data_IF_922486334717
#
_entry.id   IF_922486334717
#
_cell.length_a   1.000
_cell.length_b   1.000
_cell.length_c   1.000
_cell.angle_alpha   90.00
_cell.angle_beta   90.00
_cell.angle_gamma   90.00
#
_symmetry.space_group_name_H-M   'P 1'
#
loop_
_entity.id
_entity.type
_entity.pdbx_description
1 polymer ?
#
# COMPACT_ATOMS: atom_id res chain seq x y z
N UNK A 1 -7.10 6.44 -23.17
CA UNK A 1 -6.32 5.65 -22.80
C UNK A 1 -5.55 6.02 -21.35
N UNK A 2 -5.96 5.44 -20.38
CA UNK A 2 -4.80 5.76 -19.27
C UNK A 2 -3.11 6.39 -19.64
N UNK A 3 -2.66 6.50 -19.17
CA UNK A 3 -1.12 7.87 -19.27
C UNK A 3 -0.25 6.31 -18.77
N UNK A 4 0.66 5.63 -19.84
CA UNK A 4 1.52 5.19 -20.18
C UNK A 4 2.63 5.22 -18.72
N UNK A 5 3.30 4.19 -18.76
CA UNK A 5 4.65 4.42 -17.70
C UNK A 5 3.66 5.09 -16.62
N UNK A 6 3.05 5.23 -15.84
CA UNK A 6 2.17 5.79 -14.97
C UNK A 6 1.61 4.75 -13.91
N UNK A 7 2.41 4.75 -12.46
CA UNK A 7 2.03 3.89 -11.32
C UNK A 7 1.68 4.54 -10.15
N UNK A 8 0.35 4.16 -9.90
CA UNK A 8 0.00 5.26 -8.64
C UNK A 8 0.00 3.92 -7.27
N UNK A 9 0.73 4.48 -6.43
CA UNK A 9 0.95 3.39 -5.04
C UNK A 9 0.40 3.77 -4.08
N UNK A 10 -0.90 3.48 -3.77
CA UNK A 10 -1.27 3.61 -2.42
C UNK A 10 -0.85 2.64 -1.15
N UNK A 11 -0.58 3.03 -0.31
CA UNK A 11 -0.01 2.66 1.04
C UNK A 11 -1.21 3.08 2.01
N UNK A 12 -1.71 1.96 3.20
CA UNK A 12 -2.27 2.04 4.15
C UNK A 12 -1.48 1.61 5.57
N UNK A 13 -0.99 2.25 5.75
CA UNK A 13 0.27 1.91 6.90
C UNK A 13 -0.71 1.79 8.64
N UNK A 14 -0.20 0.74 8.89
CA UNK A 14 -0.78 0.55 10.56
C UNK A 14 0.32 1.62 11.41
N UNK A 15 -0.33 2.31 12.29
CA UNK A 15 0.63 2.93 13.90
C UNK A 15 -0.41 2.73 14.76
N UNK A 16 -0.77 1.43 15.23
CA UNK A 16 -1.41 1.31 16.37
C UNK A 16 -0.46 0.87 17.46
N UNK A 17 -0.51 0.50 18.39
CA UNK A 17 0.32 1.01 19.01
C UNK A 17 0.96 -1.01 19.24
N UNK A 18 0.62 -1.73 18.50
CA UNK A 18 1.08 -3.01 18.51
C UNK A 18 2.60 -3.04 17.07
N UNK A 19 2.36 -1.83 16.20
CA UNK A 19 2.86 -1.55 16.04
C UNK A 19 4.87 -1.03 16.27
N UNK A 20 4.26 -0.34 17.24
CA UNK A 20 5.77 0.16 18.65
C UNK A 20 6.67 -0.87 18.47
N UNK A 21 6.66 -2.06 18.18
CA UNK A 21 7.89 -3.49 18.12
C UNK A 21 8.86 -3.25 16.99
N UNK A 22 8.14 -2.97 15.85
CA UNK A 22 8.51 -2.68 14.62
C UNK A 22 8.64 -0.97 13.69
N UNK A 23 8.55 -0.43 14.72
CA UNK A 23 8.24 1.00 14.21
C UNK A 23 9.84 1.56 13.37
N UNK A 24 10.64 1.41 14.00
CA UNK A 24 11.95 1.76 13.54
C UNK A 24 12.57 0.91 12.66
N UNK A 25 12.00 -0.80 12.37
CA UNK A 25 12.59 -1.69 11.38
C UNK A 25 11.34 -0.99 9.95
N UNK A 26 10.35 -0.80 10.40
CA UNK A 26 9.62 0.19 9.13
C UNK A 26 9.47 1.44 9.19
N UNK A 27 10.38 1.98 9.35
CA UNK A 27 10.86 3.55 9.31
C UNK A 27 11.92 3.19 8.33
N UNK A 28 13.29 2.27 8.55
CA UNK A 28 14.41 2.17 8.26
C UNK A 28 13.82 1.42 6.48
N UNK A 29 12.68 0.40 6.55
CA UNK A 29 12.34 -0.13 5.39
C UNK A 29 12.09 0.69 4.26
N UNK A 30 11.14 1.67 5.16
CA UNK A 30 10.17 2.62 3.73
C UNK A 30 11.71 3.36 3.26
N UNK A 31 12.61 4.40 4.40
CA UNK A 31 13.48 5.26 3.83
C UNK A 31 14.14 4.83 2.62
N UNK A 32 14.50 3.34 2.81
CA UNK A 32 15.65 2.36 1.60
C UNK A 32 14.63 2.21 0.49
N UNK A 33 13.54 2.02 0.73
CA UNK A 33 12.16 2.03 -0.61
C UNK A 33 12.15 3.08 -1.45
N UNK A 34 12.28 4.57 -0.95
CA UNK A 34 12.02 5.44 -1.51
C UNK A 34 13.23 5.98 -1.99
N UNK A 35 14.03 5.56 -1.61
CA UNK A 35 15.68 5.92 -2.01
C UNK A 35 15.39 4.99 -3.30
N UNK A 36 15.46 3.61 -3.00
CA UNK A 36 15.46 2.89 -4.52
C UNK A 36 14.72 3.24 -4.87
N UNK A 37 12.99 3.44 -5.16
CA UNK A 37 12.15 3.85 -5.98
C UNK A 37 13.03 4.97 -6.90
N UNK A 38 13.58 5.88 -6.22
CA UNK A 38 13.78 7.54 -6.64
C UNK A 38 14.70 7.45 -8.42
N UNK A 39 15.68 6.14 -8.02
CA UNK A 39 16.33 5.83 -9.44
C UNK A 39 15.18 4.91 -10.50
N UNK A 40 13.98 4.82 -10.68
CA UNK A 40 13.99 3.60 -11.34
C UNK A 40 13.37 4.71 -12.63
N UNK A 41 13.12 4.22 -14.01
CA UNK A 41 12.72 4.38 -14.71
C UNK A 41 10.69 4.87 -14.52
N UNK A 42 10.00 5.36 -14.83
CA UNK A 42 8.46 5.93 -15.05
C UNK A 42 8.37 7.03 -13.85
N UNK A 43 6.79 7.17 -14.11
CA UNK A 43 5.99 7.89 -13.07
C UNK A 43 5.69 7.26 -11.99
N UNK A 44 6.06 6.57 -11.00
CA UNK A 44 5.66 7.16 -10.03
C UNK A 44 4.90 7.58 -8.91
N UNK A 45 3.66 7.94 -8.66
CA UNK A 45 2.72 8.60 -7.69
C UNK A 45 2.84 8.03 -6.17
N UNK A 46 2.20 8.41 -5.12
CA UNK A 46 1.90 7.58 -4.33
C UNK A 46 1.31 8.87 -3.40
N UNK A 47 0.48 7.50 -2.36
CA UNK A 47 0.06 7.67 -1.13
C UNK A 47 0.25 7.79 -0.06
N UNK A 48 0.05 8.10 1.32
CA UNK A 48 0.14 7.39 2.43
C UNK A 48 -0.76 7.58 3.32
N UNK A 49 -1.63 6.94 3.93
CA UNK A 49 -2.88 6.60 4.51
C UNK A 49 -2.39 5.81 5.69
N UNK A 50 -1.90 6.68 6.90
CA UNK A 50 -1.52 6.56 8.31
C UNK A 50 -2.83 6.20 8.73
N UNK A 51 -2.96 4.79 9.93
CA UNK A 51 -4.01 4.69 10.93
C UNK A 51 -3.63 4.21 12.00
N UNK A 52 -4.52 4.63 12.86
CA UNK A 52 -4.72 3.90 14.20
C UNK A 52 -6.62 3.87 14.90
N UNK A 53 -6.67 4.90 15.84
CA UNK A 53 -8.26 4.83 16.29
C UNK A 53 -8.88 5.66 14.64
N UNK A 54 -7.98 6.74 13.73
CA UNK A 54 -8.18 7.36 13.20
C UNK A 54 -7.31 7.22 11.74
N UNK A 55 -7.86 7.75 10.59
CA UNK A 55 -7.11 7.70 9.28
C UNK A 55 -6.93 8.93 8.89
N UNK A 56 -5.59 9.42 8.82
CA UNK A 56 -4.79 10.33 8.11
C UNK A 56 -4.55 10.02 7.03
N UNK A 57 -4.07 11.16 6.15
CA UNK A 57 -3.35 11.13 4.50
C UNK A 57 -2.59 12.18 4.55
N UNK A 58 -1.24 11.13 5.17
CA UNK A 58 -0.10 12.30 5.49
C UNK A 58 1.13 12.39 4.11
N UNK A 59 0.59 11.66 2.94
CA UNK A 59 1.68 12.14 1.97
C UNK A 59 -0.27 11.52 0.83
N UNK A 60 -0.01 13.03 -0.05
CA UNK A 60 -0.70 13.00 -1.09
C UNK A 60 -0.18 13.47 -2.28
N UNK A 61 -0.60 12.25 -3.47
CA UNK A 61 -0.01 12.47 -4.49
C UNK A 61 1.31 13.05 -5.12
N UNK A 62 2.45 11.96 -4.10
CA UNK A 62 3.49 12.98 -4.21
C UNK A 62 4.44 12.07 -5.70
N UNK A 63 4.75 12.99 -6.48
CA UNK A 63 5.87 12.12 -6.93
C UNK A 63 7.12 11.72 -6.01
N UNK A 64 7.44 10.73 -6.54
CA UNK A 64 8.40 9.47 -5.76
C UNK A 64 9.23 10.31 -6.40
N UNK A 65 9.66 10.19 -7.46
CA UNK A 65 11.71 11.27 -8.11
C UNK A 65 11.63 12.81 -7.57
N UNK A 66 10.54 13.03 -7.36
CA UNK A 66 10.48 14.78 -6.47
C UNK A 66 10.69 14.44 -5.27
N UNK A 67 9.79 13.46 -4.15
CA UNK A 67 9.41 13.62 -2.90
C UNK A 67 11.13 13.19 -1.67
N UNK A 68 11.37 14.70 -1.58
CA UNK A 68 12.12 15.10 -0.34
C UNK A 68 11.89 15.20 0.86
N UNK A 69 10.26 14.75 1.54
CA UNK A 69 9.95 14.91 2.37
C UNK A 69 10.35 13.26 3.44
N UNK A 70 10.50 13.77 4.58
CA UNK A 70 10.76 12.74 5.43
C UNK A 70 9.65 11.98 6.19
N UNK A 71 9.28 11.39 5.00
CA UNK A 71 8.01 9.98 5.21
C UNK A 71 8.13 9.52 6.72
N UNK A 72 9.08 9.06 6.96
CA UNK A 72 9.03 8.67 8.48
C UNK A 72 9.03 9.30 9.79
N UNK A 73 9.32 10.11 9.68
CA UNK A 73 9.78 11.95 10.88
C UNK A 73 8.72 11.73 11.93
N UNK A 74 7.40 11.58 11.42
CA UNK A 74 5.79 11.59 12.39
C UNK A 74 5.97 10.40 12.72
N UNK A 75 5.78 9.49 12.25
CA UNK A 75 5.38 8.15 11.91
C UNK A 75 5.22 7.76 13.50
N UNK A 76 4.38 7.33 14.16
CA UNK A 76 4.01 7.23 15.84
C UNK A 76 3.08 5.68 15.84
N UNK A 77 3.71 5.25 16.55
CA UNK A 77 2.68 3.85 17.17
C UNK A 77 1.93 4.40 18.49
N UNK A 78 0.82 4.79 18.31
CA UNK A 78 -0.38 4.05 19.02
C UNK A 78 -1.76 4.33 19.35
N UNK A 79 -2.56 3.87 19.93
CA UNK A 79 -3.98 3.83 19.75
C UNK A 79 -4.45 2.62 19.71
N UNK A 80 -5.46 1.97 18.78
CA UNK A 80 -5.87 0.99 18.36
C UNK A 80 -6.26 0.78 17.11
N UNK A 81 -6.82 -0.44 16.48
CA UNK A 81 -6.36 -0.98 15.17
C UNK A 81 -7.88 -0.37 14.11
N UNK A 82 -7.99 0.77 13.66
CA UNK A 82 -9.28 0.78 12.92
C UNK A 82 -9.33 0.45 11.31
N UNK A 83 -8.33 -0.90 11.34
CA UNK A 83 -8.23 -1.29 9.58
C UNK A 83 -9.14 -0.94 8.93
N UNK A 84 -10.49 -1.27 8.76
CA UNK A 84 -11.91 -1.66 8.00
C UNK A 84 -11.96 -0.24 7.75
N UNK A 85 -12.06 0.92 8.70
CA UNK A 85 -12.28 2.22 8.35
C UNK A 85 -11.15 3.02 7.71
N UNK A 86 -9.88 2.96 7.56
CA UNK A 86 -9.06 2.83 7.07
C UNK A 86 -8.86 2.66 5.57
N UNK A 87 -9.06 1.53 5.34
CA UNK A 87 -9.03 0.51 3.92
C UNK A 87 -9.98 1.65 3.25
N UNK A 88 -11.35 1.38 3.92
CA UNK A 88 -12.50 1.48 3.10
C UNK A 88 -12.06 2.77 2.55
N UNK A 89 -11.30 3.92 3.50
CA UNK A 89 -11.36 5.51 3.35
C UNK A 89 -10.50 5.90 2.44
N UNK A 90 -9.56 5.08 2.24
CA UNK A 90 -8.34 5.11 1.39
C UNK A 90 -9.04 4.71 -0.30
N UNK A 91 -9.33 3.40 -0.40
CA UNK A 91 -10.33 3.31 -1.80
C UNK A 91 -11.08 4.34 -1.75
N UNK A 92 -12.06 4.78 -0.84
CA UNK A 92 -13.00 5.75 -1.62
C UNK A 92 -12.25 7.37 -2.01
N UNK A 93 -11.31 7.37 -1.29
CA UNK A 93 -10.66 8.46 -1.71
C UNK A 93 -10.17 8.57 -2.74
N UNK A 94 -9.18 7.87 -2.75
CA UNK A 94 -8.27 7.33 -4.35
C UNK A 94 -9.07 7.16 -5.69
N UNK A 95 -10.31 6.37 -5.31
CA UNK A 95 -11.11 5.88 -6.34
C UNK A 95 -12.30 7.33 -6.85
N UNK A 96 -12.44 8.37 -5.69
CA UNK A 96 -13.25 9.75 -5.87
C UNK A 96 -12.58 10.42 -6.89
N UNK A 97 -10.91 10.64 -6.37
CA UNK A 97 -9.86 11.36 -7.38
C UNK A 97 -9.74 11.13 -8.62
N UNK A 98 -9.71 9.61 -9.03
CA UNK A 98 -9.13 8.42 -10.32
C UNK A 98 -10.82 9.03 -11.21
N UNK A 99 -11.75 9.17 -10.41
CA UNK A 99 -12.91 9.29 -11.33
C UNK A 99 -13.31 10.80 -11.72
N UNK A 100 -12.99 11.31 -11.10
CA UNK A 100 -12.84 13.08 -10.82
C UNK A 100 -12.00 13.45 -12.41
N UNK A 101 -10.68 12.69 -12.50
CA UNK A 101 -9.64 12.93 -13.84
C UNK A 101 -10.21 12.16 -15.10
N UNK A 102 -9.85 13.31 -16.31
CA UNK A 102 -9.84 12.27 -17.37
C UNK A 102 -8.83 11.35 -17.44
N UNK A 103 -9.39 10.41 -18.40
CA UNK A 103 -8.94 9.24 -18.57
C UNK A 103 -7.41 8.87 -19.06
N UNK A 104 -7.07 9.87 -19.64
CA UNK A 104 -6.04 10.51 -20.24
C UNK A 104 -4.53 10.64 -18.95
N UNK A 105 -5.29 11.23 -18.03
CA UNK A 105 -4.46 11.64 -16.46
C UNK A 105 -4.20 10.72 -16.10
N UNK A 106 -5.20 9.68 -15.73
CA UNK A 106 -5.32 8.72 -15.00
C UNK A 106 -4.09 7.73 -14.77
N UNK A 107 -3.08 7.07 -13.87
CA UNK A 107 -2.62 5.87 -13.79
C UNK A 107 -3.23 4.55 -14.66
N UNK A 108 -1.53 4.02 -15.06
CA UNK A 108 -2.10 2.74 -16.44
C UNK A 108 -1.95 1.87 -14.81
N UNK A 109 -1.92 1.97 -14.23
CA UNK A 109 -1.38 0.90 -12.67
C UNK A 109 -1.62 1.23 -11.52
N UNK A 110 -2.80 1.05 -10.32
CA UNK A 110 -2.92 0.92 -9.35
C UNK A 110 -2.66 -0.12 -8.13
N UNK A 111 -1.21 0.53 -7.91
CA UNK A 111 -0.86 -0.93 -6.32
C UNK A 111 -1.48 -0.45 -5.02
N UNK A 112 -2.21 -1.00 -4.44
CA UNK A 112 -2.91 -0.74 -3.25
C UNK A 112 -2.31 -1.62 -2.00
N UNK A 113 -1.26 -1.32 -1.02
CA UNK A 113 -0.48 -2.28 -0.65
C UNK A 113 -1.19 -1.44 1.18
N UNK A 114 -1.65 -2.86 1.95
CA UNK A 114 -2.33 -2.46 3.60
C UNK A 114 -0.86 -3.39 4.05
N UNK A 115 -0.29 -2.69 5.01
CA UNK A 115 0.74 -3.00 6.41
C UNK A 115 0.17 -2.88 7.47
N UNK A 116 0.16 -4.16 8.05
CA UNK A 116 0.09 -4.24 9.52
C UNK A 116 0.05 -5.47 10.11
N UNK A 117 0.67 -5.40 11.42
CA UNK A 117 0.64 -6.19 12.36
C UNK A 117 -0.63 -6.96 13.25
N UNK A 118 -1.70 -6.10 13.15
CA UNK A 118 -2.99 -5.62 14.13
C UNK A 118 -4.00 -6.66 14.06
N UNK A 119 -4.96 -7.09 14.84
CA UNK A 119 -6.05 -7.03 14.59
C UNK A 119 -6.97 -6.22 14.28
N UNK A 120 -7.99 -5.95 13.67
CA UNK A 120 -9.26 -5.17 13.34
C UNK A 120 -9.63 -5.08 15.06
N UNK A 121 -9.48 -4.21 15.64
CA UNK A 121 -9.98 -3.95 16.87
C UNK A 121 -10.86 -2.22 17.02
N UNK A 122 -11.00 -1.56 16.32
CA UNK A 122 -11.75 -0.27 16.71
C UNK A 122 -12.55 0.42 15.54
N UNK A 123 -12.46 -0.40 14.21
CA UNK A 123 -13.61 -0.04 12.97
C UNK A 123 -14.88 0.29 13.53
N UNK A 124 -15.67 1.43 13.11
CA UNK A 124 -17.18 2.04 13.75
C UNK A 124 -18.26 1.92 12.44
N UNK A 125 -17.32 2.71 10.83
CA UNK A 125 -18.00 2.89 10.01
C UNK A 125 -18.42 1.89 9.29
N UNK A 126 -17.34 0.72 8.70
CA UNK A 126 -16.98 -0.34 7.80
C UNK A 126 -16.73 -1.50 8.62
N UNK A 127 -17.52 -2.50 8.03
CA UNK A 127 -17.34 -3.83 8.05
C UNK A 127 -16.18 -4.65 7.17
N UNK A 128 -16.06 -6.07 7.53
CA UNK A 128 -15.30 -6.72 6.65
C UNK A 128 -15.93 -7.09 5.28
N UNK A 129 -16.86 -7.06 5.34
CA UNK A 129 -17.87 -6.73 3.77
C UNK A 129 -18.11 -5.58 3.31
N UNK A 130 -17.62 -4.54 3.61
CA UNK A 130 -17.51 -3.51 3.43
C UNK A 130 -16.33 -3.47 2.63
N UNK A 131 -15.26 -3.32 3.36
CA UNK A 131 -14.21 -3.91 2.49
C UNK A 131 -13.82 -4.62 1.54
N UNK A 132 -14.44 -6.09 1.74
CA UNK A 132 -14.16 -6.75 0.43
C UNK A 132 -15.30 -5.77 -0.60
N UNK A 133 -16.65 -5.86 -0.56
CA UNK A 133 -17.17 -5.27 -1.93
C UNK A 133 -16.30 -4.04 -2.31
N UNK A 134 -15.55 -3.11 -1.84
CA UNK A 134 -14.60 -2.42 -2.60
C UNK A 134 -13.21 -2.68 -2.98
N UNK A 135 -12.73 -3.78 -2.50
CA UNK A 135 -11.54 -4.62 -3.15
C UNK A 135 -12.32 -5.48 -4.40
N UNK A 136 -13.09 -6.11 -4.32
CA UNK A 136 -13.42 -6.80 -5.36
C UNK A 136 -13.85 -6.07 -6.59
N UNK A 137 -15.16 -4.56 -6.56
CA UNK A 137 -15.52 -4.09 -7.81
C UNK A 137 -14.08 -3.41 -8.19
N UNK A 138 -13.08 -2.81 -6.84
CA UNK A 138 -11.74 -2.65 -7.87
C UNK A 138 -10.79 -2.91 -8.66
N UNK A 139 -10.75 -3.88 -8.04
CA UNK A 139 -9.94 -5.24 -8.82
C UNK A 139 -10.42 -5.78 -9.50
N UNK A 140 -11.87 -5.53 -9.81
CA UNK A 140 -12.81 -6.54 -11.30
C UNK A 140 -13.06 -5.14 -12.29
N UNK A 141 -13.47 -4.19 -11.41
CA UNK A 141 -14.16 -3.03 -12.55
C UNK A 141 -12.16 -1.86 -13.24
N UNK A 142 -11.51 -1.98 -12.62
CA UNK A 142 -10.28 -0.90 -12.64
C UNK A 142 -9.17 -1.91 -12.81
N UNK A 143 -8.71 -2.87 -12.44
CA UNK A 143 -7.70 -3.37 -12.32
C UNK A 143 -6.64 -3.08 -11.61
N UNK A 144 -7.03 -2.75 -10.29
CA UNK A 144 -6.19 -2.05 -9.36
C UNK A 144 -5.66 -3.26 -8.64
N UNK A 145 -4.63 -3.51 -8.12
CA UNK A 145 -3.70 -4.35 -7.56
C UNK A 145 -3.99 -4.75 -5.84
N UNK A 146 -4.52 -5.15 -4.96
CA UNK A 146 -3.95 -5.37 -4.06
C UNK A 146 -2.70 -6.24 -3.40
N UNK A 147 -2.68 -5.89 -1.94
CA UNK A 147 -1.31 -6.38 -1.72
C UNK A 147 -1.35 -6.45 -0.15
N UNK A 148 -1.52 -7.31 0.65
CA UNK A 148 -1.73 -7.52 2.39
C UNK A 148 -0.71 -7.82 2.82
N UNK A 149 0.06 -7.06 3.89
CA UNK A 149 1.39 -7.45 4.58
C UNK A 149 1.10 -6.84 5.88
N UNK A 150 1.30 -8.64 6.35
CA UNK A 150 0.71 -8.82 8.06
C UNK A 150 2.47 -9.18 8.45
N UNK A 151 2.49 -8.82 9.98
CA UNK A 151 3.38 -9.44 10.59
C UNK A 151 2.80 -9.49 12.11
N UNK A 152 3.42 -10.51 11.96
CA UNK A 152 2.94 -11.22 13.79
C UNK A 152 1.56 -12.18 13.42
N UNK A 153 0.82 -12.11 12.70
CA UNK A 153 -0.49 -12.56 12.68
C UNK A 153 -0.29 -14.22 12.81
N UNK A 154 -0.95 -14.89 13.81
CA UNK A 154 -0.92 -16.47 13.52
C UNK A 154 -1.70 -16.68 11.42
N UNK A 155 -0.52 -17.64 11.46
CA UNK A 155 -0.61 -17.84 9.84
C UNK A 155 -2.13 -18.26 9.18
N UNK A 156 -2.84 -18.88 9.68
CA UNK A 156 -4.49 -19.06 9.83
C UNK A 156 -5.02 -18.01 9.37
N UNK A 157 -4.80 -16.93 10.45
CA UNK A 157 -5.66 -15.31 10.71
C UNK A 157 -5.44 -14.69 9.48
N UNK A 158 -4.06 -14.37 8.99
CA UNK A 158 -3.47 -13.19 8.53
C UNK A 158 -3.76 -14.09 6.60
N UNK A 159 -4.40 -15.47 6.41
CA UNK A 159 -4.52 -16.24 5.60
C UNK A 159 -5.76 -16.05 5.39
N UNK A 160 -7.26 -16.45 6.20
CA UNK A 160 -8.53 -15.95 6.35
C UNK A 160 -8.92 -14.27 5.93
N UNK A 161 -7.72 -13.11 6.35
CA UNK A 161 -8.42 -11.93 5.80
C UNK A 161 -7.89 -11.39 4.82
N UNK A 162 -6.81 -12.18 4.50
CA UNK A 162 -6.29 -12.11 2.72
C UNK A 162 -7.03 -12.56 1.73
N UNK A 163 -7.38 -13.88 2.27
CA UNK A 163 -8.44 -14.79 1.31
C UNK A 163 -9.49 -13.84 1.50
N UNK A 164 -10.50 -13.69 2.78
CA UNK A 164 -11.73 -12.76 2.21
C UNK A 164 -11.87 -11.56 1.89
N UNK A 165 -10.09 -10.97 1.73
CA UNK A 165 -10.43 -9.82 1.12
C UNK A 165 -10.24 -9.74 -0.60
N UNK A 166 -9.69 -11.01 -0.70
CA UNK A 166 -9.40 -11.20 -2.67
C UNK A 166 -7.82 -10.90 -3.07
N UNK A 167 -6.97 -10.78 -1.84
CA UNK A 167 -5.32 -10.12 -1.82
C UNK A 167 -4.54 -11.67 -1.88
N UNK A 168 -3.49 -11.06 -2.41
CA UNK A 168 -2.64 -12.09 -2.82
C UNK A 168 -1.63 -11.70 -1.56
N UNK A 169 -1.50 -12.69 -0.75
CA UNK A 169 -0.37 -12.67 0.29
C UNK A 169 0.82 -12.84 -0.49
N UNK A 170 2.10 -11.97 0.29
CA UNK A 170 3.67 -12.46 0.27
C UNK A 170 3.40 -13.00 1.61
N UNK A 171 4.68 -14.20 1.57
CA UNK A 171 4.62 -15.10 2.88
C UNK A 171 5.38 -14.51 3.62
N UNK A 172 5.53 -14.12 4.83
CA UNK A 172 6.13 -13.15 5.72
C UNK A 172 6.53 -14.47 6.81
N UNK A 173 7.90 -15.33 6.92
CA UNK A 173 7.92 -16.08 7.90
C UNK A 173 8.87 -15.80 8.93
N UNK A 174 8.54 -15.44 10.27
CA UNK A 174 8.98 -15.56 11.31
C UNK A 174 10.43 -14.51 11.64
N UNK A 175 10.47 -13.58 11.46
CA UNK A 175 11.25 -12.67 11.87
C UNK A 175 10.66 -11.15 11.97
N UNK A 176 10.58 -10.09 12.88
CA UNK A 176 10.14 -8.87 12.85
C UNK A 176 10.90 -8.08 11.80
N UNK A 177 12.50 -7.68 11.29
CA UNK A 177 12.90 -7.41 10.47
C UNK A 177 13.03 -8.09 8.88
N UNK A 178 12.19 -9.33 9.30
CA UNK A 178 11.98 -10.16 7.76
C UNK A 178 10.58 -9.09 7.45
N UNK A 179 9.79 -9.08 8.18
CA UNK A 179 8.57 -7.95 7.50
C UNK A 179 9.21 -7.00 6.86
N UNK A 180 9.79 -5.96 7.28
CA UNK A 180 10.33 -4.59 6.41
C UNK A 180 11.29 -5.37 5.53
N UNK A 181 11.92 -6.02 5.70
CA UNK A 181 12.83 -6.53 4.10
C UNK A 181 11.75 -6.83 2.87
N UNK A 182 10.77 -7.92 3.52
CA UNK A 182 9.77 -8.32 2.92
C UNK A 182 8.48 -7.36 2.18
N UNK A 183 8.50 -6.33 2.79
CA UNK A 183 7.08 -4.99 2.86
C UNK A 183 8.15 -4.62 1.24
N UNK A 184 9.45 -4.02 1.41
CA UNK A 184 10.33 -3.48 0.76
C UNK A 184 10.47 -4.04 -0.70
N UNK A 185 10.65 -5.39 -0.70
CA UNK A 185 11.09 -6.55 -1.95
C UNK A 185 9.45 -6.65 -2.42
N UNK A 186 8.14 -6.95 -1.62
CA UNK A 186 7.05 -7.19 -2.46
C UNK A 186 6.73 -5.83 -3.27
N UNK A 187 7.05 -4.46 -2.48
CA UNK A 187 6.38 -3.08 -3.04
C UNK A 187 7.57 -2.84 -4.45
N UNK A 188 8.81 -3.43 -4.01
CA UNK A 188 9.31 -2.75 -5.37
C UNK A 188 9.26 -4.03 -6.31
N UNK A 189 8.91 -5.13 -6.53
CA UNK A 189 8.91 -6.32 -7.52
C UNK A 189 6.96 -5.83 -7.73
N UNK A 190 6.22 -4.91 -7.00
CA UNK A 190 5.28 -5.02 -7.99
C UNK A 190 5.16 -3.76 -8.66
N UNK A 191 5.41 -2.61 -8.36
CA UNK A 191 5.99 -1.42 -9.03
C UNK A 191 6.62 -1.94 -10.31
N UNK A 192 7.93 -2.82 -9.78
CA UNK A 192 8.45 -3.15 -10.98
C UNK A 192 8.18 -3.72 -11.96
N UNK A 193 6.38 -4.88 -11.91
CA UNK A 193 6.17 -5.54 -12.45
C UNK A 193 5.25 -4.61 -13.06
N UNK A 194 4.80 -4.06 -12.91
CA UNK A 194 3.44 -2.58 -13.11
C UNK A 194 4.36 -2.12 -14.38
N UNK A 195 5.47 -1.66 -14.28
CA UNK A 195 6.20 -0.92 -15.48
C UNK A 195 6.46 -1.65 -17.14
N UNK A 196 6.25 -1.39 -17.71
CA UNK A 196 6.44 -1.76 -19.08
C UNK A 196 7.69 -2.04 -19.10
N UNK A 197 8.10 -3.31 -19.62
CA UNK A 197 9.43 -4.07 -20.43
C UNK A 197 9.97 -2.94 -21.15
N UNK A 198 11.01 -2.73 -21.07
CA UNK A 198 12.00 -1.90 -22.39
C UNK A 198 11.29 -2.75 -23.70
N UNK A 199 11.47 -2.06 -24.35
CA UNK A 199 11.64 -3.06 -26.00
C UNK A 199 13.17 -3.35 -25.69
N UNK A 200 13.56 -4.44 -26.42
CA UNK A 200 14.69 -4.76 -26.45
C UNK A 200 15.70 -4.29 -27.65
N UNK A 201 16.85 -3.48 -27.29
CA UNK A 201 17.31 -2.74 -27.97
C UNK A 201 18.03 -3.50 -29.01
N UNK A 202 17.30 -4.08 -29.99
CA UNK A 202 18.31 -4.79 -31.21
C UNK A 202 19.28 -3.94 -31.24
N UNK A 203 20.49 -4.68 -30.94
CA UNK A 203 21.85 -4.49 -31.67
C UNK A 203 21.74 -4.07 -32.87
N UNK A 204 22.42 -3.08 -33.24
CA UNK A 204 22.70 -2.88 -34.79
C UNK A 204 24.22 -2.40 -34.99
#
# INVERSE_FOLDING_TARGET
MPKKNYVHLCIVLDASGSMGAIEDDIKGTFNTFMAEQKNEEGKTVFDVFQFADQTSRIVERADMAEYNGDLMSSYRCDGMTALHDAVCKAIDTIGAEFSAMHEEERPEKVIFTIVTDGHENASRKFSLKDVKERIDRQTNEYAWEFIYLAANQDEFEAQRISHSMGVCRSEVSDCIGTLANHTCATLRDSVRRARPRRPNGKNR
#
